data_IF_745528805060
#
_entry.id   IF_745528805060
#
_cell.length_a   1.000
_cell.length_b   1.000
_cell.length_c   1.000
_cell.angle_alpha   90.00
_cell.angle_beta   90.00
_cell.angle_gamma   90.00
#
_symmetry.space_group_name_H-M   'P 1'
#
loop_
_entity.id
_entity.type
_entity.pdbx_description
1 polymer ?
#
# COMPACT_ATOMS: atom_id res chain seq x y z
N UNK A 1 30.41 11.15 0.92
CA UNK A 1 29.84 11.47 -0.50
C UNK A 1 30.43 10.87 -1.76
N UNK A 2 30.37 9.53 -2.08
CA UNK A 2 30.62 8.24 -3.19
C UNK A 2 29.79 7.56 -3.32
N UNK A 3 28.57 8.11 -3.65
CA UNK A 3 27.55 6.75 -4.23
C UNK A 3 27.02 7.63 -5.72
N UNK A 4 27.42 7.53 -6.25
CA UNK A 4 26.68 7.68 -7.85
C UNK A 4 27.59 7.34 -8.55
N UNK A 5 27.39 6.17 -9.89
CA UNK A 5 27.89 6.17 -11.43
C UNK A 5 27.89 4.68 -12.04
N UNK A 6 26.91 4.55 -12.95
CA UNK A 6 27.09 3.61 -13.84
C UNK A 6 25.77 3.25 -14.06
N UNK A 7 25.05 2.78 -15.61
CA UNK A 7 25.39 3.52 -16.84
C UNK A 7 23.91 3.48 -17.84
N UNK A 8 23.45 4.36 -18.14
CA UNK A 8 22.09 3.93 -18.67
C UNK A 8 22.93 3.91 -20.40
N UNK A 9 22.32 3.06 -21.42
CA UNK A 9 22.53 2.53 -22.52
C UNK A 9 21.55 0.99 -22.83
N UNK A 10 20.80 0.83 -23.51
CA UNK A 10 20.13 0.22 -24.85
C UNK A 10 18.54 0.66 -25.50
N UNK A 11 19.10 0.87 -26.84
CA UNK A 11 18.25 1.55 -27.33
C UNK A 11 17.18 0.59 -28.75
N UNK A 12 16.44 0.77 -29.69
CA UNK A 12 15.70 0.12 -30.89
C UNK A 12 15.25 -1.62 -30.45
N UNK A 13 14.87 -2.23 -31.55
CA UNK A 13 14.02 -1.46 -32.84
C UNK A 13 12.65 -2.33 -33.14
N UNK A 14 11.96 -1.79 -34.03
CA UNK A 14 11.55 -2.81 -34.48
C UNK A 14 9.74 -3.62 -34.37
N UNK A 15 8.15 -3.30 -35.07
CA UNK A 15 8.26 -2.81 -36.44
C UNK A 15 6.35 -2.67 -36.35
N UNK A 16 6.21 -1.88 -37.11
CA UNK A 16 4.58 -0.96 -37.74
C UNK A 16 4.25 -2.32 -38.69
N UNK A 17 2.88 -2.67 -38.16
CA UNK A 17 2.29 -3.92 -39.15
C UNK A 17 0.91 -2.92 -39.67
N UNK A 18 0.30 -2.37 -40.73
CA UNK A 18 -0.58 -2.24 -41.24
C UNK A 18 -1.61 -3.35 -41.46
N UNK A 19 -3.03 -2.96 -41.08
CA UNK A 19 -4.02 -3.72 -41.87
C UNK A 19 -5.18 -2.63 -42.71
N UNK A 20 -5.58 -3.11 -43.21
CA UNK A 20 -5.87 -2.35 -44.76
C UNK A 20 -7.51 -2.89 -44.34
N UNK A 21 -8.14 -1.75 -44.49
CA UNK A 21 -9.93 -1.02 -44.90
C UNK A 21 -10.55 -2.82 -45.63
N UNK A 22 -11.87 -2.88 -44.74
CA UNK A 22 -12.76 -3.75 -45.52
C UNK A 22 -14.19 -3.09 -45.08
N UNK A 23 -15.26 -2.04 -45.76
CA UNK A 23 -16.05 -1.41 -45.59
C UNK A 23 -17.78 -3.00 -46.01
N UNK A 24 -18.24 -3.45 -45.24
CA UNK A 24 -19.47 -4.00 -45.27
C UNK A 24 -20.66 -3.18 -45.58
N UNK A 25 -21.42 -3.30 -45.82
CA UNK A 25 -22.48 -2.57 -46.33
C UNK A 25 -24.08 -3.00 -45.20
N UNK A 26 -24.68 -1.41 -45.30
CA UNK A 26 -26.30 -1.53 -44.80
C UNK A 26 -26.91 -2.86 -45.41
N UNK A 27 -27.57 -3.09 -44.66
CA UNK A 27 -28.87 -4.12 -45.24
C UNK A 27 -29.91 -2.93 -44.75
N UNK A 28 -30.36 -3.05 -46.14
CA UNK A 28 -32.32 -2.19 -46.33
C UNK A 28 -33.05 -3.11 -45.77
N UNK A 29 -34.05 -2.34 -44.97
CA UNK A 29 -35.16 -3.20 -44.52
C UNK A 29 -36.42 -3.91 -45.43
N UNK A 30 -36.71 -4.61 -44.84
CA UNK A 30 -37.99 -5.70 -44.69
C UNK A 30 -37.76 -6.51 -44.69
N UNK A 31 -38.31 -7.56 -43.56
CA UNK A 31 -39.62 -8.69 -43.83
C UNK A 31 -40.32 -8.86 -42.23
N UNK A 32 -41.41 -8.26 -42.17
CA UNK A 32 -42.16 -8.87 -40.98
C UNK A 32 -42.86 -10.02 -40.50
N UNK A 33 -42.98 -10.43 -39.69
CA UNK A 33 -43.65 -12.09 -38.89
C UNK A 33 -43.31 -11.80 -37.82
N UNK A 34 -44.72 -12.02 -37.21
CA UNK A 34 -45.20 -11.27 -35.85
C UNK A 34 -45.95 -12.74 -35.46
N UNK A 35 -45.27 -13.02 -33.80
CA UNK A 35 -46.24 -13.67 -33.09
C UNK A 35 -45.86 -13.00 -31.42
N UNK A 36 -46.71 -12.52 -30.73
CA UNK A 36 -46.45 -11.91 -29.31
C UNK A 36 -47.24 -10.40 -29.13
N UNK A 37 -48.26 -10.60 -28.43
CA UNK A 37 -49.43 -9.70 -28.04
C UNK A 37 -49.00 -8.57 -27.52
N UNK A 38 -50.10 -7.28 -27.46
CA UNK A 38 -49.16 -5.78 -27.51
C UNK A 38 -48.66 -5.49 -25.86
N UNK A 39 -47.50 -5.93 -26.16
CA UNK A 39 -46.31 -4.69 -25.33
C UNK A 39 -46.08 -3.45 -25.37
N UNK A 40 -47.40 -2.66 -25.58
CA UNK A 40 -47.75 -1.23 -25.29
C UNK A 40 -47.77 -0.29 -24.20
N UNK A 41 -46.66 -0.75 -23.48
CA UNK A 41 -46.55 -0.10 -22.03
C UNK A 41 -45.45 0.14 -21.92
N UNK A 42 -44.05 -0.44 -21.56
CA UNK A 42 -42.59 -0.13 -21.80
C UNK A 42 -42.11 0.45 -23.19
N UNK A 43 -42.26 0.61 -24.14
CA UNK A 43 -41.98 0.95 -25.21
C UNK A 43 -41.91 2.36 -25.27
N UNK A 44 -43.33 2.23 -24.97
CA UNK A 44 -44.15 4.12 -24.59
C UNK A 44 -43.02 4.56 -23.59
N UNK A 45 -43.31 4.05 -22.49
CA UNK A 45 -42.31 4.52 -20.86
C UNK A 45 -40.81 4.87 -21.75
N UNK A 46 -40.07 3.61 -21.97
CA UNK A 46 -38.54 4.29 -23.05
C UNK A 46 -38.52 5.60 -23.68
N UNK A 47 -39.83 5.75 -24.56
CA UNK A 47 -39.68 6.59 -25.12
C UNK A 47 -39.50 7.72 -25.60
N UNK A 48 -40.65 8.01 -23.81
CA UNK A 48 -41.28 8.61 -23.26
C UNK A 48 -39.37 9.71 -21.94
N UNK A 49 -38.96 8.60 -21.19
CA UNK A 49 -37.67 8.68 -21.13
C UNK A 49 -36.62 9.42 -21.73
N UNK A 50 -36.72 8.84 -22.97
CA UNK A 50 -35.61 8.99 -24.58
C UNK A 50 -36.05 11.17 -24.61
N UNK A 51 -37.14 10.98 -24.57
CA UNK A 51 -37.92 12.71 -25.03
C UNK A 51 -37.41 12.96 -23.75
N UNK A 52 -37.50 12.81 -22.53
CA UNK A 52 -37.20 14.09 -21.55
C UNK A 52 -35.28 14.07 -21.52
N UNK A 53 -35.05 13.42 -21.63
CA UNK A 53 -33.23 13.20 -22.04
C UNK A 53 -33.14 14.34 -23.04
N UNK A 54 -33.53 14.07 -24.37
CA UNK A 54 -33.78 14.76 -25.35
C UNK A 54 -33.97 16.23 -25.01
N UNK A 55 -34.75 16.22 -24.15
CA UNK A 55 -35.17 17.65 -23.84
C UNK A 55 -34.00 18.19 -23.13
N UNK A 56 -33.81 18.13 -21.91
CA UNK A 56 -32.69 17.85 -21.32
C UNK A 56 -31.38 18.48 -21.87
N UNK A 57 -31.15 17.80 -22.95
CA UNK A 57 -29.84 17.92 -23.84
C UNK A 57 -29.87 19.18 -24.25
N UNK A 58 -31.16 19.14 -25.00
CA UNK A 58 -31.57 20.47 -25.71
C UNK A 58 -31.27 22.06 -24.83
N UNK A 59 -32.00 21.83 -24.02
CA UNK A 59 -31.76 22.99 -22.68
C UNK A 59 -30.11 23.27 -22.41
N UNK A 60 -29.99 22.25 -22.27
CA UNK A 60 -27.68 22.06 -21.80
C UNK A 60 -27.32 22.89 -23.12
N UNK A 61 -28.07 22.66 -24.58
CA UNK A 61 -27.17 23.02 -25.40
C UNK A 61 -27.81 24.35 -25.44
N UNK A 62 -29.05 24.78 -25.06
CA UNK A 62 -29.05 26.25 -25.62
C UNK A 62 -28.87 27.00 -24.32
N UNK A 63 -28.42 26.43 -22.96
CA UNK A 63 -27.27 27.55 -22.46
C UNK A 63 -25.76 27.39 -22.75
N UNK A 64 -25.07 26.06 -23.43
CA UNK A 64 -24.02 26.58 -23.87
C UNK A 64 -23.66 27.30 -24.97
N UNK A 65 -24.82 27.43 -25.56
CA UNK A 65 -24.78 28.01 -26.93
C UNK A 65 -24.98 29.76 -26.54
N UNK A 66 -25.49 29.89 -25.40
CA UNK A 66 -26.09 31.34 -24.83
C UNK A 66 -24.74 31.76 -24.00
N UNK A 67 -24.24 31.16 -23.36
CA UNK A 67 -22.42 31.12 -22.57
C UNK A 67 -21.61 31.11 -23.75
N UNK A 68 -21.64 30.78 -24.72
CA UNK A 68 -20.28 30.58 -26.20
C UNK A 68 -20.56 32.39 -26.78
N UNK A 69 -22.17 32.76 -26.80
CA UNK A 69 -22.44 33.93 -27.16
C UNK A 69 -21.82 35.14 -26.56
N UNK A 70 -21.80 35.06 -24.92
CA UNK A 70 -21.20 36.05 -24.47
C UNK A 70 -19.66 36.10 -23.94
N UNK A 71 -18.92 34.52 -24.44
CA UNK A 71 -17.49 34.50 -23.93
C UNK A 71 -16.83 34.33 -25.01
N UNK A 72 -15.75 35.34 -24.97
CA UNK A 72 -14.65 35.20 -25.50
C UNK A 72 -13.66 33.99 -25.97
N UNK A 73 -13.73 33.44 -26.99
CA UNK A 73 -12.63 32.68 -27.35
C UNK A 73 -11.23 32.09 -25.89
N UNK A 74 -11.07 33.40 -25.58
CA UNK A 74 -10.14 33.19 -24.19
C UNK A 74 -10.74 32.33 -22.62
N UNK A 75 -12.02 32.76 -22.83
CA UNK A 75 -12.94 32.15 -21.48
C UNK A 75 -13.09 31.34 -21.88
N UNK A 76 -13.32 30.37 -22.97
CA UNK A 76 -13.80 28.36 -23.41
C UNK A 76 -12.17 28.13 -23.12
N UNK A 77 -11.23 28.82 -23.30
CA UNK A 77 -9.67 28.51 -23.60
C UNK A 77 -9.30 28.29 -22.04
N UNK A 78 -9.39 28.97 -20.93
CA UNK A 78 -9.16 28.95 -19.31
C UNK A 78 -10.06 27.98 -18.91
N UNK A 79 -11.13 28.02 -19.13
CA UNK A 79 -12.56 26.80 -18.33
C UNK A 79 -11.93 25.44 -18.50
N UNK A 80 -11.88 25.33 -20.09
CA UNK A 80 -11.44 23.72 -20.69
C UNK A 80 -10.36 23.42 -19.98
N UNK A 81 -9.14 23.98 -19.82
CA UNK A 81 -7.63 23.93 -19.37
C UNK A 81 -7.78 23.82 -17.69
N UNK A 82 -8.66 24.51 -17.20
CA UNK A 82 -9.10 24.18 -15.44
C UNK A 82 -10.11 23.15 -15.62
N UNK A 83 -11.35 22.51 -15.99
CA UNK A 83 -11.66 21.17 -16.22
C UNK A 83 -10.73 19.99 -16.24
N UNK A 84 -9.28 20.61 -17.06
CA UNK A 84 -8.07 19.17 -17.97
C UNK A 84 -7.80 19.26 -16.37
N UNK A 85 -6.97 20.04 -16.02
CA UNK A 85 -5.78 20.11 -14.82
C UNK A 85 -6.86 19.52 -13.40
N UNK A 86 -8.02 19.73 -13.12
CA UNK A 86 -9.07 19.17 -12.47
C UNK A 86 -8.90 17.16 -12.50
N UNK A 87 -9.63 17.22 -13.69
CA UNK A 87 -9.87 15.79 -13.62
C UNK A 87 -8.41 14.81 -13.81
N UNK A 88 -7.43 15.64 -14.28
CA UNK A 88 -5.98 14.85 -14.37
C UNK A 88 -5.19 14.97 -12.95
N UNK A 89 -5.84 16.06 -12.23
CA UNK A 89 -5.68 16.09 -10.46
C UNK A 89 -6.32 14.84 -10.01
N UNK A 90 -7.23 14.81 -9.83
CA UNK A 90 -8.44 13.51 -9.32
C UNK A 90 -7.86 12.33 -9.75
N UNK A 91 -7.37 12.03 -11.30
CA UNK A 91 -7.27 10.79 -11.87
C UNK A 91 -6.05 10.65 -10.99
N UNK A 92 -4.57 11.41 -11.06
CA UNK A 92 -3.40 11.68 -10.39
C UNK A 92 -3.43 10.86 -8.95
N UNK A 93 -4.57 11.55 -8.05
CA UNK A 93 -5.07 11.05 -6.75
C UNK A 93 -5.37 9.84 -6.40
N UNK A 94 -6.96 9.52 -7.23
CA UNK A 94 -6.95 8.07 -7.68
C UNK A 94 -6.33 7.03 -7.87
N UNK A 95 -5.18 7.56 -9.01
CA UNK A 95 -4.09 6.38 -9.14
C UNK A 95 -2.82 6.35 -7.73
N UNK A 96 -2.71 7.55 -7.69
CA UNK A 96 -2.05 7.38 -6.03
C UNK A 96 -2.94 6.44 -4.61
N UNK A 97 -3.94 6.33 -4.74
CA UNK A 97 -4.49 5.91 -3.77
C UNK A 97 -4.30 4.13 -4.04
N UNK A 98 -3.76 3.78 -4.82
CA UNK A 98 -4.23 2.52 -5.50
C UNK A 98 -2.86 1.66 -6.35
N UNK A 99 -2.08 2.40 -6.35
CA UNK A 99 -0.78 2.27 -6.59
C UNK A 99 -0.37 1.07 -5.79
N UNK A 100 0.13 -0.20 -6.48
CA UNK A 100 0.98 -1.36 -5.43
C UNK A 100 2.50 -0.45 -5.41
N UNK A 101 2.35 -0.33 -4.17
CA UNK A 101 3.57 0.53 -3.74
C UNK A 101 4.81 -0.38 -3.95
N UNK A 102 5.48 0.20 -5.01
CA UNK A 102 6.82 -0.19 -5.92
C UNK A 102 8.11 0.17 -4.81
N UNK A 103 8.22 -0.52 -3.64
CA UNK A 103 8.78 0.06 -2.51
C UNK A 103 10.59 -0.25 -2.77
N UNK A 104 10.92 0.38 -3.66
CA UNK A 104 12.35 0.47 -3.83
C UNK A 104 12.72 1.69 -3.54
N UNK A 105 12.43 1.89 -1.97
CA UNK A 105 13.18 2.74 -1.19
C UNK A 105 14.82 3.17 -1.34
N UNK A 106 15.51 3.79 -0.79
CA UNK A 106 16.94 3.65 -1.23
C UNK A 106 17.50 3.10 0.23
N UNK A 107 16.54 2.89 1.40
CA UNK A 107 16.42 2.13 2.74
C UNK A 107 16.83 0.73 2.32
N UNK A 108 15.65 0.28 1.13
CA UNK A 108 16.12 -1.15 1.15
C UNK A 108 17.03 -1.62 0.47
N UNK A 109 18.18 -0.96 -0.29
CA UNK A 109 19.03 -1.62 -0.38
C UNK A 109 20.08 -1.63 0.08
N UNK A 110 19.79 -0.62 1.40
CA UNK A 110 20.98 -0.64 2.90
C UNK A 110 20.25 -1.40 3.64
N UNK A 111 19.54 -1.79 3.56
CA UNK A 111 18.81 -3.23 4.22
C UNK A 111 18.95 -4.55 4.14
N UNK A 112 18.87 -4.35 2.63
CA UNK A 112 19.70 -5.90 2.40
C UNK A 112 21.18 -6.07 2.48
N UNK A 113 22.02 -4.98 2.40
CA UNK A 113 23.47 -4.83 3.19
C UNK A 113 23.81 -5.57 4.55
N UNK A 114 22.78 -4.91 5.15
CA UNK A 114 22.94 -5.03 6.77
C UNK A 114 22.31 -6.41 7.20
N UNK A 115 20.95 -6.89 6.09
CA UNK A 115 20.37 -8.26 6.62
C UNK A 115 21.87 -9.33 6.21
N UNK A 116 22.50 -9.13 4.80
CA UNK A 116 23.68 -10.23 4.22
C UNK A 116 24.49 -9.82 5.40
N UNK A 117 24.95 -8.68 6.10
CA UNK A 117 25.88 -9.12 7.61
C UNK A 117 25.63 -9.50 8.39
N UNK A 118 23.76 -9.81 8.73
CA UNK A 118 23.38 -10.31 9.76
C UNK A 118 23.76 -12.04 9.78
N UNK A 119 23.44 -12.36 8.61
CA UNK A 119 23.07 -13.66 7.95
C UNK A 119 25.22 -14.13 7.65
N UNK A 120 25.87 -13.03 8.10
CA UNK A 120 27.14 -13.61 8.27
C UNK A 120 27.53 -14.13 9.68
N UNK A 121 26.43 -13.66 10.56
CA UNK A 121 26.59 -13.37 11.77
C UNK A 121 28.08 -12.19 12.34
N UNK A 122 28.11 -11.35 11.51
CA UNK A 122 28.98 -9.79 11.90
C UNK A 122 27.98 -9.13 12.45
N UNK A 123 27.44 -9.55 14.00
CA UNK A 123 27.03 -8.80 14.62
C UNK A 123 26.99 -6.99 14.63
N UNK A 124 27.96 -7.06 15.17
CA UNK A 124 28.57 -5.88 15.14
C UNK A 124 28.45 -4.24 13.97
N UNK A 125 28.70 -5.01 13.02
CA UNK A 125 28.84 -4.64 11.73
C UNK A 125 27.18 -4.79 11.15
N UNK A 126 26.89 -5.62 11.38
CA UNK A 126 25.20 -5.69 11.25
C UNK A 126 24.31 -4.14 11.68
N UNK A 127 25.07 -4.21 13.02
CA UNK A 127 24.04 -3.40 14.15
C UNK A 127 24.57 -1.79 13.42
N UNK A 128 25.72 -1.70 13.27
CA UNK A 128 26.24 -0.22 12.56
C UNK A 128 25.22 -0.04 11.25
N UNK A 129 25.40 -0.77 9.87
CA UNK A 129 24.26 -0.74 9.01
C UNK A 129 22.87 -0.66 9.55
N UNK A 130 22.45 -1.57 10.25
CA UNK A 130 20.71 -0.93 10.68
C UNK A 130 20.69 0.16 11.28
N UNK A 131 21.80 1.09 12.11
CA UNK A 131 21.89 2.33 12.77
C UNK A 131 21.57 3.29 12.01
N UNK A 132 22.37 2.94 10.32
CA UNK A 132 22.55 4.22 9.68
C UNK A 132 21.03 4.23 8.83
N UNK A 133 20.11 3.05 8.46
CA UNK A 133 18.94 3.08 7.83
C UNK A 133 18.09 4.08 8.76
N UNK A 134 18.14 3.77 10.44
CA UNK A 134 17.63 4.46 11.69
C UNK A 134 17.58 6.08 11.24
N UNK A 135 18.72 6.13 11.14
CA UNK A 135 19.29 7.68 11.17
C UNK A 135 18.84 8.59 10.06
N UNK A 136 19.32 7.90 8.79
CA UNK A 136 18.52 8.27 7.32
C UNK A 136 17.64 8.45 7.06
N UNK A 137 16.89 7.03 7.27
CA UNK A 137 15.15 6.81 6.60
C UNK A 137 14.40 6.54 8.26
N UNK A 138 14.37 7.67 9.06
CA UNK A 138 13.90 7.43 9.82
C UNK A 138 12.16 7.53 9.93
N UNK A 139 11.60 8.11 9.47
CA UNK A 139 10.08 7.56 8.64
C UNK A 139 9.80 6.21 7.93
N UNK A 140 10.86 5.82 7.30
CA UNK A 140 10.47 4.33 6.25
C UNK A 140 10.56 2.91 7.09
N UNK A 141 9.52 2.22 6.45
CA UNK A 141 8.81 1.46 6.93
C UNK A 141 10.37 0.09 7.47
N UNK A 142 11.38 0.48 6.63
CA UNK A 142 12.53 -0.68 6.74
C UNK A 142 13.35 0.24 8.30
N UNK A 143 13.58 1.38 8.31
CA UNK A 143 13.74 1.93 9.39
C UNK A 143 13.29 0.94 10.87
N UNK A 144 11.87 0.64 11.06
CA UNK A 144 11.44 0.01 11.88
C UNK A 144 11.47 -1.54 11.80
N UNK A 145 12.08 -1.91 10.94
CA UNK A 145 12.56 -3.13 10.43
C UNK A 145 14.07 -3.50 11.07
N UNK A 146 14.68 -2.29 10.89
CA UNK A 146 16.41 -2.75 11.16
C UNK A 146 16.01 -2.26 13.18
N UNK A 147 14.99 -1.05 13.43
CA UNK A 147 15.04 -1.32 14.73
C UNK A 147 15.03 -3.07 15.40
N UNK A 148 13.95 -3.50 14.59
CA UNK A 148 13.75 -4.86 15.16
C UNK A 148 14.86 -5.88 15.27
N UNK A 149 15.66 -5.89 14.34
CA UNK A 149 16.97 -6.89 13.68
C UNK A 149 18.36 -5.95 14.56
N UNK A 150 18.12 -4.70 15.41
CA UNK A 150 19.23 -3.88 16.00
C UNK A 150 18.07 -4.86 17.49
N UNK A 151 17.72 -5.22 17.97
CA UNK A 151 16.70 -5.59 18.87
C UNK A 151 17.07 -6.68 19.21
N UNK A 152 17.21 -7.99 18.07
CA UNK A 152 17.64 -9.36 17.90
C UNK A 152 19.32 -9.28 18.27
N UNK A 153 19.67 -8.35 17.80
CA UNK A 153 21.76 -8.27 17.57
C UNK A 153 21.57 -8.32 19.09
N UNK A 154 20.93 -6.90 19.91
CA UNK A 154 21.28 -6.94 21.40
C UNK A 154 21.14 -7.91 22.13
N UNK A 155 19.95 -8.62 22.03
CA UNK A 155 19.49 -9.91 22.57
C UNK A 155 20.75 -10.98 22.37
N UNK A 156 21.03 -11.17 20.95
CA UNK A 156 22.23 -12.34 21.34
C UNK A 156 23.89 -11.78 22.04
N UNK A 157 23.94 -10.42 21.82
CA UNK A 157 24.94 -9.53 22.32
C UNK A 157 24.82 -9.56 24.07
N UNK A 158 23.48 -9.98 24.77
CA UNK A 158 23.22 -10.18 25.85
C UNK A 158 22.81 -8.73 26.30
N UNK A 159 23.26 -7.74 25.58
CA UNK A 159 22.93 -6.02 26.00
C UNK A 159 21.76 -5.64 25.26
N UNK A 160 20.91 -6.26 27.00
CA UNK A 160 19.54 -6.36 27.37
C UNK A 160 19.03 -4.96 27.10
N UNK A 161 19.11 -4.16 27.89
CA UNK A 161 18.83 -2.57 27.63
C UNK A 161 18.28 -1.94 26.65
N UNK A 162 19.56 -1.97 25.94
CA UNK A 162 19.98 -1.62 23.91
C UNK A 162 18.42 -2.23 23.16
N UNK A 163 18.60 -3.46 23.87
CA UNK A 163 17.49 -4.49 23.11
C UNK A 163 16.22 -4.24 23.23
N UNK A 164 15.59 -3.68 24.56
CA UNK A 164 14.53 -3.20 24.87
C UNK A 164 14.10 -1.85 24.16
N UNK A 165 15.02 -1.01 23.98
CA UNK A 165 14.96 0.24 23.40
C UNK A 165 14.61 -0.23 22.28
N UNK A 166 15.68 -1.16 21.54
CA UNK A 166 15.82 -1.07 20.07
C UNK A 166 13.63 -1.94 19.62
N UNK A 167 13.70 -2.48 20.48
CA UNK A 167 12.38 -3.45 20.13
C UNK A 167 11.21 -2.14 20.02
N UNK A 168 11.56 -1.36 21.20
CA UNK A 168 10.13 0.08 21.75
C UNK A 168 10.40 0.57 20.70
N UNK A 169 11.48 1.15 19.58
CA UNK A 169 11.31 1.68 18.95
C UNK A 169 11.12 0.83 17.02
N UNK A 170 10.76 -0.19 17.45
CA UNK A 170 10.26 -0.79 16.27
C UNK A 170 9.04 -0.90 16.39
N UNK A 171 8.53 -1.19 17.19
CA UNK A 171 7.01 -1.02 17.70
C UNK A 171 6.34 -0.13 17.40
N UNK A 172 6.71 1.44 17.63
CA UNK A 172 6.19 2.84 17.41
C UNK A 172 6.21 2.89 15.60
N UNK A 173 6.45 2.32 14.71
CA UNK A 173 6.09 2.45 13.33
C UNK A 173 5.37 1.56 12.42
N UNK A 174 4.74 1.35 11.58
CA UNK A 174 3.88 0.35 10.52
C UNK A 174 4.55 -0.73 10.79
N UNK A 175 4.89 -1.67 11.65
CA UNK A 175 5.41 -3.04 11.40
C UNK A 175 3.82 -3.98 10.76
N UNK A 176 4.23 -4.37 9.55
CA UNK A 176 3.52 -6.17 9.50
C UNK A 176 3.29 -6.79 10.78
N UNK A 177 1.99 -7.42 10.74
CA UNK A 177 1.27 -8.13 11.98
C UNK A 177 2.45 -9.23 12.50
N UNK A 178 2.91 -10.44 11.33
CA UNK A 178 4.30 -11.14 11.80
C UNK A 178 5.32 -10.62 12.54
N UNK A 179 5.89 -9.61 12.16
CA UNK A 179 7.31 -8.71 12.40
C UNK A 179 6.78 -8.08 14.08
N UNK A 180 5.39 -7.47 13.74
CA UNK A 180 5.49 -6.90 15.11
C UNK A 180 5.18 -7.44 16.20
N UNK A 181 4.66 -8.74 16.49
CA UNK A 181 4.50 -9.81 16.95
C UNK A 181 5.90 -10.28 17.39
N UNK A 182 7.12 -10.67 16.38
CA UNK A 182 8.08 -10.97 16.80
C UNK A 182 8.94 -9.67 17.89
N UNK A 183 8.77 -8.73 17.46
CA UNK A 183 9.23 -7.43 17.83
C UNK A 183 9.00 -6.89 19.40
N UNK A 184 7.67 -7.91 19.39
CA UNK A 184 7.38 -7.80 20.74
C UNK A 184 7.18 -8.61 21.45
N UNK A 185 7.38 -9.77 21.38
CA UNK A 185 8.52 -11.19 22.09
C UNK A 185 10.07 -10.60 22.33
N UNK A 186 10.32 -10.34 21.35
CA UNK A 186 11.73 -9.84 21.50
C UNK A 186 11.91 -8.69 22.62
N UNK A 187 11.24 -8.00 22.56
CA UNK A 187 10.99 -6.95 24.10
C UNK A 187 10.24 -7.40 24.94
N UNK A 188 9.65 -8.55 25.06
CA UNK A 188 9.50 -9.16 26.43
C UNK A 188 10.61 -10.45 26.59
N UNK A 189 11.29 -10.94 25.91
CA UNK A 189 12.21 -11.69 26.27
C UNK A 189 13.59 -10.47 26.64
N UNK A 190 13.62 -9.49 26.46
CA UNK A 190 14.63 -8.39 26.60
C UNK A 190 14.38 -7.95 28.26
N UNK A 191 13.03 -7.72 28.57
CA UNK A 191 12.50 -7.31 29.84
C UNK A 191 12.64 -8.70 30.58
N UNK A 192 12.21 -9.66 30.16
CA UNK A 192 12.44 -10.72 31.56
C UNK A 192 14.37 -10.92 31.87
N UNK A 193 14.89 -10.60 30.39
CA UNK A 193 16.49 -11.13 30.88
C UNK A 193 17.03 -9.45 31.25
N UNK A 194 16.15 -8.29 31.90
CA UNK A 194 16.54 -7.74 32.65
C UNK A 194 15.92 -7.69 34.30
N UNK A 195 15.18 -8.73 34.37
CA UNK A 195 14.29 -9.05 35.63
C UNK A 195 13.24 -7.99 35.62
N UNK A 196 13.21 -7.14 34.91
CA UNK A 196 12.02 -6.77 34.44
C UNK A 196 10.56 -7.68 34.13
N UNK A 197 9.88 -8.76 35.04
CA UNK A 197 9.44 -9.73 35.34
C UNK A 197 8.05 -9.22 34.70
N UNK A 198 7.39 -7.79 35.47
CA UNK A 198 5.97 -6.77 35.49
C UNK A 198 6.44 -6.55 33.87
N UNK A 199 7.12 -6.26 33.81
CA UNK A 199 7.17 -5.31 31.89
C UNK A 199 6.83 -6.49 30.59
N UNK A 200 7.80 -7.49 31.12
CA UNK A 200 7.31 -9.10 30.36
C UNK A 200 6.07 -9.50 30.50
N UNK A 201 5.32 -9.71 31.35
CA UNK A 201 4.33 -10.36 31.57
C UNK A 201 3.30 -9.73 30.72
N UNK A 202 2.87 -7.97 30.78
CA UNK A 202 2.31 -7.26 30.16
C UNK A 202 2.66 -7.62 28.70
N UNK A 203 3.48 -7.27 28.20
CA UNK A 203 4.06 -7.66 26.88
C UNK A 203 3.02 -9.32 26.34
N UNK A 204 3.46 -9.89 26.83
CA UNK A 204 2.93 -11.14 26.44
C UNK A 204 1.31 -11.21 26.67
N UNK A 205 0.77 -10.83 28.15
CA UNK A 205 -0.61 -10.66 27.73
C UNK A 205 -1.44 -10.20 26.27
N UNK A 206 -0.60 -9.03 25.74
CA UNK A 206 -1.29 -8.18 24.11
C UNK A 206 -1.06 -9.20 23.93
N UNK A 207 0.32 -10.20 23.33
CA UNK A 207 0.11 -11.34 22.16
C UNK A 207 -1.25 -12.47 22.40
N UNK A 208 -1.54 -12.80 23.57
CA UNK A 208 -2.12 -14.32 23.90
C UNK A 208 -3.79 -14.22 22.74
N UNK A 209 -3.91 -12.77 22.49
CA UNK A 209 -5.28 -12.18 21.84
C UNK A 209 -4.83 -12.14 20.36
N UNK A 210 -3.64 -11.94 19.74
CA UNK A 210 -3.28 -12.52 18.60
C UNK A 210 -3.30 -13.84 17.46
N UNK A 211 -3.66 -13.56 16.41
CA UNK A 211 -3.06 -14.47 15.81
C UNK A 211 -1.59 -14.81 15.35
N UNK A 212 -1.33 -15.92 16.38
CA UNK A 212 0.26 -16.16 16.00
C UNK A 212 0.65 -17.34 15.51
N UNK A 213 1.65 -17.69 14.62
CA UNK A 213 2.08 -19.14 13.99
C UNK A 213 2.57 -19.74 15.22
N UNK A 214 2.73 -21.04 14.43
CA UNK A 214 3.28 -22.06 15.66
C UNK A 214 4.28 -21.61 15.72
N UNK A 215 5.46 -21.33 15.43
CA UNK A 215 7.02 -20.47 15.91
C UNK A 215 6.66 -19.45 16.70
N UNK A 216 5.48 -18.73 16.81
CA UNK A 216 5.44 -17.51 17.31
C UNK A 216 4.70 -17.71 18.67
N UNK A 217 3.64 -18.83 18.86
CA UNK A 217 3.31 -19.38 20.12
C UNK A 217 4.09 -20.62 20.86
N UNK A 218 5.11 -21.08 20.27
CA UNK A 218 5.88 -21.52 20.62
C UNK A 218 7.32 -21.05 21.87
N UNK A 219 7.06 -19.74 20.88
CA UNK A 219 8.51 -19.17 21.52
C UNK A 219 7.43 -18.03 23.00
N UNK A 220 6.28 -17.76 22.57
CA UNK A 220 5.39 -17.22 23.68
C UNK A 220 5.31 -17.93 24.58
N UNK A 221 4.71 -19.29 24.54
CA UNK A 221 4.58 -20.51 25.52
C UNK A 221 5.66 -20.84 26.63
N UNK A 222 7.12 -20.44 25.97
CA UNK A 222 8.66 -21.10 26.33
C UNK A 222 8.70 -19.72 27.34
N UNK A 223 8.15 -18.26 26.60
CA UNK A 223 8.44 -16.96 27.49
C UNK A 223 7.91 -16.90 28.40
N UNK A 224 6.52 -17.10 28.79
CA UNK A 224 5.76 -17.14 29.36
C UNK A 224 5.96 -18.52 30.57
N UNK A 225 6.63 -19.50 30.29
CA UNK A 225 6.96 -20.98 31.39
C UNK A 225 7.90 -20.25 31.82
N UNK A 226 9.30 -19.65 31.73
CA UNK A 226 10.42 -18.68 31.85
C UNK A 226 10.43 -17.82 32.51
N UNK A 227 9.36 -16.73 32.27
CA UNK A 227 9.09 -15.60 33.30
C UNK A 227 8.10 -15.83 34.33
N UNK A 228 7.59 -17.22 34.68
CA UNK A 228 6.68 -17.55 35.34
C UNK A 228 5.16 -17.21 35.83
N UNK A 229 4.98 -16.31 34.46
CA UNK A 229 3.47 -15.19 34.26
C UNK A 229 2.28 -16.17 33.95
N UNK A 230 1.68 -16.30 35.17
CA UNK A 230 0.26 -16.86 34.84
C UNK A 230 -0.49 -16.41 33.48
N UNK A 231 -0.68 -17.14 32.78
CA UNK A 231 -1.27 -17.07 31.70
C UNK A 231 -2.77 -16.84 31.99
N UNK A 232 -2.90 -15.42 31.17
CA UNK A 232 -4.31 -14.85 31.78
C UNK A 232 -5.74 -15.70 31.18
N UNK A 233 -6.24 -16.13 32.26
CA UNK A 233 -7.16 -17.18 32.58
C UNK A 233 -7.53 -17.98 30.88
N UNK A 234 -7.63 -19.37 30.95
CA UNK A 234 -8.67 -19.88 29.92
C UNK A 234 -10.31 -19.21 29.84
N UNK A 235 -10.73 -18.45 29.22
CA UNK A 235 -12.45 -18.34 29.61
C UNK A 235 -13.22 -20.01 29.90
N UNK A 236 -13.78 -19.64 31.34
CA UNK A 236 -14.47 -20.99 31.79
C UNK A 236 -15.40 -21.19 30.58
#
# INVERSE_FOLDING_TARGET
>A
MHCFLAFVAFFASSSVLYATEQSAPLPTSTEINADGGPQLPEDIERHNVLLEKLHELNERVKILESALRNATPAAISSTLEGARTQAEADATKKASENAPTLINSPATAQYNQASGLLNKGEFGKAKEAFLCITREYPEDIYAYKAWLHIGDINLKMKNFGDAEEAFSQALTGKLETPLMIDARLGLAEAKMKKEDMKGCCEQLAILQKEQLSNEQKKRLETTLKNASCQSAGKPK
#
